data_IF_121883033965
#
_entry.id   IF_121883033965
#
_cell.length_a   1.000
_cell.length_b   1.000
_cell.length_c   1.000
_cell.angle_alpha   90.00
_cell.angle_beta   90.00
_cell.angle_gamma   90.00
#
_symmetry.space_group_name_H-M   'P 1'
#
loop_
_entity.id
_entity.type
_entity.pdbx_description
1 polymer ?
#
# COMPACT_ATOMS: atom_id res chain seq x y z
N UNK A 1 -5.90 -7.79 -12.28
CA UNK A 1 -5.70 -6.17 -12.17
C UNK A 1 -6.57 -5.50 -12.35
N UNK A 2 -7.14 -4.79 -11.58
CA UNK A 2 -8.33 -3.57 -11.55
C UNK A 2 -7.67 -2.37 -10.62
N UNK A 3 -7.94 -1.17 -11.29
CA UNK A 3 -7.90 0.66 -10.97
C UNK A 3 -9.26 0.83 -10.86
N UNK A 4 -9.27 1.53 -9.62
CA UNK A 4 -10.50 2.29 -9.19
C UNK A 4 -10.13 3.65 -9.04
N UNK A 5 -11.11 4.62 -8.80
CA UNK A 5 -10.85 5.88 -7.96
C UNK A 5 -10.55 6.31 -6.67
N UNK A 6 -9.81 6.38 -5.87
CA UNK A 6 -9.99 6.28 -4.29
C UNK A 6 -10.17 7.99 -3.53
N UNK A 7 -10.75 8.00 -3.37
CA UNK A 7 -11.32 9.77 -2.54
C UNK A 7 -9.96 9.42 -1.74
N UNK A 8 -9.60 10.38 -1.17
CA UNK A 8 -8.33 10.75 -0.21
C UNK A 8 -8.52 11.97 0.36
N UNK A 9 -9.35 12.90 0.17
CA UNK A 9 -9.54 14.23 0.73
C UNK A 9 -9.52 14.15 2.22
N UNK A 10 -10.06 13.03 3.10
CA UNK A 10 -9.72 13.27 4.60
C UNK A 10 -8.54 12.59 5.16
N UNK A 11 -8.04 12.08 4.46
CA UNK A 11 -6.48 11.44 4.37
C UNK A 11 -5.37 12.63 4.07
N UNK A 12 -5.75 13.36 3.00
CA UNK A 12 -4.47 14.72 3.13
C UNK A 12 -4.98 15.71 3.81
N UNK A 13 -6.29 15.93 4.62
CA UNK A 13 -5.99 16.74 4.87
C UNK A 13 -5.37 16.33 6.82
N UNK A 14 -5.73 15.30 7.12
CA UNK A 14 -5.13 14.77 8.23
C UNK A 14 -3.76 14.46 8.44
N UNK A 15 -3.33 14.37 6.67
CA UNK A 15 -1.57 14.10 7.06
C UNK A 15 -0.87 15.70 6.69
N UNK A 16 -1.43 16.62 6.44
CA UNK A 16 -1.17 18.29 7.13
C UNK A 16 -1.02 18.76 7.94
N UNK A 17 -2.13 18.41 8.69
CA UNK A 17 -2.37 18.59 10.07
C UNK A 17 -1.33 18.38 10.99
N UNK A 18 -1.36 16.98 10.83
CA UNK A 18 -0.10 16.35 11.80
C UNK A 18 1.38 16.34 11.25
N UNK A 19 1.67 16.64 10.34
CA UNK A 19 2.86 16.56 9.66
C UNK A 19 3.40 15.28 9.28
N UNK A 20 2.53 14.67 8.71
CA UNK A 20 2.60 13.02 8.36
C UNK A 20 2.78 13.08 6.64
N UNK A 21 3.56 12.32 6.42
CA UNK A 21 3.73 12.05 5.33
C UNK A 21 2.61 11.28 4.54
N UNK A 22 1.86 11.41 3.62
CA UNK A 22 0.91 11.30 2.68
C UNK A 22 1.00 9.68 2.30
N UNK A 23 2.34 9.85 1.69
CA UNK A 23 2.76 8.21 1.01
C UNK A 23 3.00 7.35 2.00
N UNK A 24 3.46 7.34 3.09
CA UNK A 24 3.34 6.60 4.22
C UNK A 24 2.18 6.19 4.97
N UNK A 25 1.25 7.16 5.04
CA UNK A 25 -0.31 6.88 5.52
C UNK A 25 -1.09 6.26 4.79
N UNK A 26 -1.01 6.48 3.25
CA UNK A 26 -0.99 6.14 2.08
C UNK A 26 -0.91 4.37 2.43
N UNK A 27 0.34 3.62 2.54
CA UNK A 27 0.95 2.26 3.08
C UNK A 27 -0.19 1.68 3.74
N UNK A 28 0.34 2.49 5.19
CA UNK A 28 -0.26 2.28 6.34
C UNK A 28 -1.81 1.45 6.45
N UNK A 29 -2.92 2.48 5.61
CA UNK A 29 -4.10 2.20 5.77
C UNK A 29 -4.19 1.12 4.53
N UNK A 30 -3.88 1.66 3.68
CA UNK A 30 -3.71 -0.17 2.32
C UNK A 30 -3.38 -0.98 2.95
N UNK A 31 -2.35 -1.61 4.10
CA UNK A 31 -1.98 -2.60 4.89
C UNK A 31 -2.97 -2.80 5.66
N UNK A 32 -3.12 -2.40 6.54
CA UNK A 32 -4.60 -2.23 7.42
C UNK A 32 -5.80 -3.38 7.08
N UNK A 33 -6.37 -2.33 5.91
CA UNK A 33 -7.32 -2.55 4.75
C UNK A 33 -7.01 -4.13 4.24
N UNK A 34 -6.17 -4.13 3.56
CA UNK A 34 -5.97 -5.40 2.86
C UNK A 34 -6.29 -6.96 4.03
N UNK A 35 -5.24 -6.79 5.20
CA UNK A 35 -5.22 -7.60 6.14
C UNK A 35 -6.23 -7.77 7.25
N UNK A 36 -7.37 -6.86 7.17
CA UNK A 36 -8.73 -7.13 7.08
C UNK A 36 -9.71 -8.07 5.93
N UNK A 37 -9.64 -8.21 5.15
CA UNK A 37 -9.58 -9.37 3.79
C UNK A 37 -8.81 -10.64 4.09
N UNK A 38 -10.04 -11.64 4.70
CA UNK A 38 -9.10 -13.29 4.81
C UNK A 38 -8.28 -13.52 3.69
N UNK A 39 -9.15 -13.46 2.44
CA UNK A 39 -8.41 -13.80 0.96
C UNK A 39 -6.93 -12.86 0.40
N UNK A 40 -6.61 -12.21 1.31
CA UNK A 40 -5.58 -11.28 1.13
C UNK A 40 -4.30 -12.08 1.41
N UNK A 41 -4.69 -12.57 2.91
CA UNK A 41 -3.73 -13.47 3.44
C UNK A 41 -3.44 -14.47 3.42
N UNK A 42 -4.30 -15.22 1.81
CA UNK A 42 -4.23 -16.79 1.43
C UNK A 42 -2.40 -16.36 0.86
N UNK A 43 -1.62 -17.49 0.94
CA UNK A 43 -0.46 -17.32 0.21
C UNK A 43 0.32 -18.94 -0.34
N UNK A 44 0.63 -19.33 -0.86
CA UNK A 44 1.02 -20.42 -1.93
C UNK A 44 2.49 -20.84 -1.90
N UNK A 45 2.60 -22.04 -1.10
CA UNK A 45 4.44 -22.58 -1.47
C UNK A 45 4.10 -23.82 -1.72
N UNK A 46 5.22 -24.56 -3.25
CA UNK A 46 4.76 -25.39 -3.49
C UNK A 46 3.48 -26.40 -3.94
N UNK A 47 2.63 -25.89 -4.18
CA UNK A 47 1.60 -25.44 -4.65
C UNK A 47 0.29 -25.78 -3.65
N UNK A 48 0.95 -26.22 -2.19
CA UNK A 48 0.77 -25.77 -0.74
C UNK A 48 -0.25 -24.29 -0.13
N UNK A 49 -1.62 -24.37 0.24
CA UNK A 49 -2.14 -23.12 0.53
C UNK A 49 -1.92 -23.00 1.91
N UNK A 50 -1.70 -21.79 2.42
CA UNK A 50 -1.53 -21.45 3.64
C UNK A 50 -2.11 -20.37 3.93
N UNK A 51 -3.14 -19.57 5.34
CA UNK A 51 -3.18 -18.32 5.80
C UNK A 51 -2.03 -17.89 6.95
N UNK A 52 -1.90 -16.41 6.14
CA UNK A 52 -0.85 -16.24 7.31
C UNK A 52 -1.17 -15.19 8.11
N UNK A 53 -1.29 -14.44 9.22
CA UNK A 53 -1.35 -13.61 10.46
C UNK A 53 -1.44 -12.51 9.69
N UNK A 54 -0.55 -11.91 9.64
CA UNK A 54 -0.86 -10.90 8.05
C UNK A 54 0.40 -10.37 7.44
N UNK A 55 0.36 -9.65 6.63
CA UNK A 55 1.13 -9.04 5.64
C UNK A 55 1.83 -7.59 6.17
N UNK A 56 3.18 -7.84 5.77
CA UNK A 56 3.90 -6.31 5.98
C UNK A 56 4.17 -5.76 4.69
N UNK A 57 4.32 -4.36 4.66
CA UNK A 57 4.46 -3.47 3.65
C UNK A 57 6.10 -3.81 3.82
N UNK A 58 6.22 -3.58 1.94
CA UNK A 58 7.34 -3.32 0.93
C UNK A 58 7.02 -2.04 0.05
N UNK A 59 7.98 -1.17 -0.03
CA UNK A 59 7.57 -0.33 -0.53
C UNK A 59 8.63 0.46 -1.47
N UNK A 60 8.82 1.31 -2.43
CA UNK A 60 9.24 1.95 -3.14
C UNK A 60 9.75 2.95 -2.56
N UNK A 61 10.66 3.67 -2.24
CA UNK A 61 11.33 4.40 -1.51
C UNK A 61 12.15 5.91 -2.67
N UNK A 62 11.27 7.02 -2.72
CA UNK A 62 12.60 7.72 -3.25
C UNK A 62 12.67 9.01 -2.37
N UNK A 63 14.38 9.04 -2.50
CA UNK A 63 15.28 9.73 -1.23
C UNK A 63 14.95 11.41 -2.03
N UNK A 64 14.91 12.20 -1.37
CA UNK A 64 14.42 13.75 -2.13
C UNK A 64 16.18 13.86 -2.76
N UNK A 65 15.87 14.40 -3.87
CA UNK A 65 17.29 15.36 -4.79
C UNK A 65 17.64 13.56 -5.66
N UNK A 66 17.31 12.64 -5.44
CA UNK A 66 17.75 11.42 -5.55
C UNK A 66 17.07 11.02 -7.23
N UNK A 67 17.39 10.21 -8.43
CA UNK A 67 16.76 9.73 -8.84
C UNK A 67 16.63 7.98 -8.51
N UNK A 68 17.51 7.62 -7.98
CA UNK A 68 17.81 6.08 -7.69
C UNK A 68 16.79 5.92 -6.36
N UNK A 69 15.92 4.94 -6.18
CA UNK A 69 14.77 4.36 -5.09
C UNK A 69 15.44 3.65 -4.32
N UNK A 70 14.81 3.19 -3.25
CA UNK A 70 15.14 2.10 -2.18
C UNK A 70 14.08 1.30 -2.36
N UNK A 71 14.31 0.07 -1.82
CA UNK A 71 12.55 -0.76 -1.01
C UNK A 71 12.93 -1.05 0.54
N UNK A 72 11.66 -0.65 0.98
CA UNK A 72 11.55 -0.26 2.62
C UNK A 72 10.29 -1.26 2.79
N UNK A 73 11.31 -2.05 4.11
CA UNK A 73 10.50 -3.19 4.25
C UNK A 73 9.89 -2.81 5.71
N UNK A 74 9.03 -3.29 6.67
CA UNK A 74 8.70 -2.47 8.14
C UNK A 74 7.69 -3.22 8.70
N UNK A 75 7.34 -3.40 9.63
CA UNK A 75 6.01 -4.26 10.34
C UNK A 75 5.17 -3.08 10.29
N UNK A 76 3.84 -2.59 9.71
CA UNK A 76 2.73 -1.92 9.74
C UNK A 76 2.69 -1.90 11.05
N UNK A 77 2.24 -2.54 12.25
CA UNK A 77 1.79 -1.65 13.76
C UNK A 77 0.81 -1.63 13.55
N UNK A 78 0.24 -0.98 14.40
CA UNK A 78 -1.28 -0.96 15.12
C UNK A 78 -1.45 0.69 14.83
N UNK A 79 -0.03 1.74 14.74
CA UNK A 79 -0.37 3.09 15.16
C UNK A 79 0.17 3.54 13.67
N UNK A 80 -1.01 4.81 13.13
CA UNK A 80 -0.65 5.36 11.62
C UNK A 80 0.69 6.19 11.74
N UNK A 81 0.61 7.29 12.75
CA UNK A 81 1.76 8.34 13.60
C UNK A 81 2.74 7.62 13.72
N UNK A 82 2.87 6.65 13.97
CA UNK A 82 4.14 5.40 14.71
C UNK A 82 4.70 4.96 13.47
N UNK A 83 3.86 4.16 12.81
CA UNK A 83 4.32 3.48 11.22
C UNK A 83 5.21 4.69 10.34
N UNK A 84 4.46 5.96 10.27
CA UNK A 84 4.92 7.27 9.25
C UNK A 84 6.46 7.64 9.73
N UNK A 85 6.35 7.65 11.08
CA UNK A 85 8.31 8.32 11.56
C UNK A 85 8.49 6.96 11.80
N UNK A 86 8.76 5.96 11.53
CA UNK A 86 9.63 4.60 11.83
C UNK A 86 9.90 4.56 10.15
N UNK A 87 8.73 4.67 8.93
CA UNK A 87 9.25 4.27 7.57
C UNK A 87 9.75 5.51 7.57
N UNK A 88 9.82 6.56 7.79
CA UNK A 88 10.95 7.82 7.37
C UNK A 88 12.30 7.55 8.07
N UNK A 89 12.32 7.66 9.15
CA UNK A 89 13.62 7.25 9.68
C UNK A 89 14.44 5.85 9.35
N UNK A 90 13.52 4.47 9.07
CA UNK A 90 14.17 3.84 7.95
C UNK A 90 14.47 4.12 6.72
N UNK A 91 13.82 4.74 6.17
CA UNK A 91 14.04 5.28 4.94
C UNK A 91 15.65 6.00 4.63
N UNK A 92 15.71 6.90 6.23
CA UNK A 92 16.70 7.64 5.97
C UNK A 92 18.12 6.91 6.45
N UNK A 93 18.08 6.07 7.61
CA UNK A 93 18.79 5.10 7.65
C UNK A 93 19.52 4.22 6.76
N UNK A 94 18.57 3.71 6.27
CA UNK A 94 19.25 2.62 5.02
C UNK A 94 20.01 3.14 3.67
N UNK A 95 21.24 2.56 3.60
CA UNK A 95 21.86 2.93 2.56
C UNK A 95 22.18 1.58 1.60
N UNK A 96 21.47 0.67 1.83
CA UNK A 96 21.49 -0.49 0.57
C UNK A 96 20.30 -0.33 -0.14
N UNK A 97 20.00 -0.83 -1.01
CA UNK A 97 18.76 -1.18 -2.32
C UNK A 97 17.70 -1.71 -1.10
N UNK A 98 17.75 -2.79 -0.97
CA UNK A 98 17.01 -3.35 -0.71
C UNK A 98 17.69 -4.12 0.73
N UNK A 99 16.99 -4.46 2.07
CA UNK A 99 17.02 -4.61 2.76
C UNK A 99 16.48 -6.59 2.98
N UNK A 100 17.31 -7.58 2.70
CA UNK A 100 17.20 -8.86 2.17
C UNK A 100 16.19 -9.84 3.38
N UNK A 101 16.63 -9.05 4.71
CA UNK A 101 16.35 -9.59 5.65
C UNK A 101 14.72 -9.64 6.45
N UNK A 102 14.51 -8.08 5.87
CA UNK A 102 12.93 -7.66 5.93
C UNK A 102 12.04 -8.09 4.92
N UNK A 103 12.83 -8.67 3.44
CA UNK A 103 12.04 -9.13 2.77
C UNK A 103 11.58 -10.59 2.64
N UNK A 104 12.05 -11.23 3.55
CA UNK A 104 11.97 -12.58 3.86
C UNK A 104 10.91 -12.74 4.71
N UNK A 105 9.76 -11.90 4.95
CA UNK A 105 8.73 -12.19 5.39
C UNK A 105 7.18 -12.69 4.18
N UNK A 106 6.29 -12.37 4.56
CA UNK A 106 4.65 -12.23 3.33
C UNK A 106 4.54 -10.81 3.46
N UNK A 107 4.35 -10.13 2.42
CA UNK A 107 4.49 -9.18 2.15
C UNK A 107 3.38 -8.69 1.17
N UNK A 108 2.86 -7.46 1.07
CA UNK A 108 2.53 -6.33 0.33
C UNK A 108 3.38 -5.36 -0.71
N UNK A 109 3.46 -5.57 -2.04
CA UNK A 109 4.21 -4.35 -2.54
C UNK A 109 3.51 -3.05 -2.87
N UNK A 110 4.54 -1.93 -2.70
CA UNK A 110 4.13 -0.73 -2.83
C UNK A 110 4.68 -0.07 -3.83
N UNK A 111 4.02 0.63 -4.94
CA UNK A 111 4.61 1.55 -5.42
C UNK A 111 3.82 2.88 -5.43
N UNK A 112 4.25 4.07 -6.08
CA UNK A 112 3.43 5.42 -6.24
C UNK A 112 3.88 6.06 -7.88
N UNK A 113 3.51 6.61 -8.35
CA UNK A 113 3.62 7.66 -9.21
C UNK A 113 2.93 9.02 -9.33
N UNK A 114 3.60 10.03 -8.31
CA UNK A 114 3.26 11.11 -8.07
C UNK A 114 3.02 12.00 -9.16
N UNK A 115 3.92 11.75 -10.03
CA UNK A 115 4.05 12.65 -11.40
C UNK A 115 2.68 12.55 -12.50
N UNK A 116 2.21 11.20 -12.43
CA UNK A 116 1.15 11.11 -12.96
C UNK A 116 -0.19 10.47 -12.37
N UNK A 117 -1.67 11.31 -13.03
CA UNK A 117 -2.72 11.02 -12.97
C UNK A 117 -3.05 9.37 -13.03
N UNK A 118 -2.91 8.42 -12.72
CA UNK A 118 -2.80 7.20 -13.11
C UNK A 118 -4.20 6.95 -13.18
N UNK A 119 -3.97 5.65 -15.03
CA UNK A 119 -5.50 5.43 -15.35
C UNK A 119 -5.48 3.80 -15.22
N UNK A 120 -4.10 3.53 -15.06
CA UNK A 120 -4.08 1.78 -14.93
C UNK A 120 -2.69 1.16 -15.12
N UNK A 121 -1.92 0.45 -14.31
CA UNK A 121 -1.02 -0.19 -14.40
C UNK A 121 -0.66 -1.52 -13.43
N UNK A 122 0.45 -1.83 -14.45
CA UNK A 122 0.36 -3.59 -13.74
C UNK A 122 2.18 -3.44 -13.33
N UNK A 123 2.35 -4.10 -12.42
CA UNK A 123 3.90 -4.26 -11.72
C UNK A 123 4.33 -5.50 -12.47
N UNK A 124 6.04 -5.37 -12.24
CA UNK A 124 6.88 -6.57 -12.26
C UNK A 124 6.54 -7.61 -11.22
N UNK A 125 6.66 -9.32 -11.91
CA UNK A 125 6.16 -9.90 -10.64
C UNK A 125 6.86 -11.35 -11.41
N UNK A 126 6.95 -12.68 -10.58
CA UNK A 126 6.41 -13.82 -11.50
C UNK A 126 5.77 -14.11 -11.89
N UNK A 127 4.89 -13.61 -11.94
CA UNK A 127 2.96 -14.32 -12.50
C UNK A 127 3.15 -15.90 -12.34
N UNK A 128 4.41 -16.29 -11.56
CA UNK A 128 3.43 -17.68 -11.67
C UNK A 128 2.17 -18.36 -10.72
N UNK A 129 1.47 -19.61 -10.58
CA UNK A 129 0.75 -19.78 -10.30
C UNK A 129 0.93 -19.89 -8.56
N UNK A 130 2.26 -19.42 -7.69
CA UNK A 130 2.06 -19.68 -6.78
C UNK A 130 2.67 -18.16 -6.15
N UNK A 131 2.70 -17.43 -7.17
CA UNK A 131 2.78 -15.78 -6.84
C UNK A 131 1.13 -15.12 -6.05
N UNK A 132 1.31 -15.12 -4.72
CA UNK A 132 0.11 -14.84 -4.33
C UNK A 132 0.60 -13.40 -3.82
N UNK A 133 1.64 -12.74 -3.61
CA UNK A 133 1.93 -11.26 -3.25
C UNK A 133 1.25 -10.27 -4.25
N UNK A 134 0.18 -9.34 -2.80
CA UNK A 134 -0.74 -8.18 -3.53
C UNK A 134 0.24 -7.27 -3.87
N UNK A 135 0.18 -7.01 -5.15
CA UNK A 135 0.75 -5.58 -5.41
C UNK A 135 -0.30 -4.39 -5.51
N UNK A 136 0.10 -3.06 -5.08
CA UNK A 136 -1.08 -2.14 -4.86
C UNK A 136 -0.02 -0.47 -5.51
N UNK A 137 -0.40 0.08 -6.15
CA UNK A 137 0.24 1.74 -6.83
C UNK A 137 -0.84 2.33 -7.22
N UNK A 138 -0.35 3.72 -6.37
CA UNK A 138 -1.21 4.93 -6.94
C UNK A 138 -0.50 5.55 -8.00
N UNK A 139 -1.23 6.30 -8.69
CA UNK A 139 -0.75 7.80 -8.92
C UNK A 139 -0.95 9.18 -8.14
N UNK A 140 -0.70 9.93 -8.99
CA UNK A 140 -1.07 11.81 -8.29
C UNK A 140 -2.54 11.85 -8.11
N UNK A 141 -2.93 12.66 -7.20
CA UNK A 141 -3.88 12.85 -6.89
C UNK A 141 -4.38 14.07 -7.41
N UNK A 142 -5.50 14.23 -7.75
CA UNK A 142 -6.19 15.34 -8.68
C UNK A 142 -7.31 15.72 -7.66
N UNK A 143 -7.66 17.35 -8.16
CA UNK A 143 -8.85 17.68 -7.26
C UNK A 143 -9.81 17.98 -8.06
N UNK A 144 -11.13 17.78 -7.67
CA UNK A 144 -12.38 18.23 -8.33
C UNK A 144 -13.36 18.39 -7.35
N UNK A 145 -13.92 19.85 -7.39
CA UNK A 145 -14.84 20.00 -6.82
C UNK A 145 -14.80 19.32 -5.18
N UNK A 146 -13.73 19.85 -4.76
CA UNK A 146 -13.49 19.98 -3.43
C UNK A 146 -12.96 18.75 -2.82
N UNK A 147 -13.42 17.94 -3.88
CA UNK A 147 -12.45 16.42 -3.42
C UNK A 147 -11.14 16.13 -3.92
N UNK A 148 -10.87 15.23 -3.43
CA UNK A 148 -9.33 15.22 -3.83
C UNK A 148 -9.35 13.55 -4.29
N UNK A 149 -9.19 12.89 -5.34
CA UNK A 149 -9.25 11.82 -5.80
C UNK A 149 -7.65 10.89 -6.68
N UNK A 150 -7.63 9.87 -6.32
CA UNK A 150 -6.44 9.55 -7.03
C UNK A 150 -6.91 7.78 -7.34
N UNK A 151 -5.92 7.88 -9.00
CA UNK A 151 -6.09 6.23 -9.76
C UNK A 151 -5.03 5.13 -8.32
N UNK A 152 -5.89 4.09 -7.94
CA UNK A 152 -5.29 3.16 -7.54
C UNK A 152 -5.84 2.07 -7.99
N UNK A 153 -4.80 1.43 -7.80
CA UNK A 153 -4.19 0.09 -8.69
C UNK A 153 -4.07 -1.55 -7.97
N UNK A 154 -4.70 -2.25 -8.14
CA UNK A 154 -4.87 -3.09 -7.32
C UNK A 154 -4.28 -4.77 -8.40
N UNK A 155 -3.37 -4.70 -8.02
CA UNK A 155 -3.10 -6.65 -8.89
C UNK A 155 -2.87 -7.35 -8.21
N UNK A 156 -3.43 -9.42 -8.30
CA UNK A 156 -3.62 -9.80 -7.44
C UNK A 156 -3.32 -11.43 -8.19
N UNK A 157 -4.01 -12.37 -7.52
CA UNK A 157 -3.28 -14.13 -8.33
C UNK A 157 -5.17 -13.94 -8.26
N UNK A 158 -5.84 -14.11 -9.51
CA UNK A 158 -7.20 -14.56 -9.69
C UNK A 158 -7.52 -15.71 -8.91
N UNK A 159 -6.88 -16.42 -8.72
CA UNK A 159 -7.09 -18.16 -8.17
C UNK A 159 -7.54 -18.16 -6.89
N UNK A 160 -7.30 -16.52 -5.81
CA UNK A 160 -7.41 -16.44 -4.58
C UNK A 160 -8.32 -15.53 -4.26
N UNK A 161 -8.48 -14.42 -5.00
CA UNK A 161 -8.45 -13.01 -5.11
C UNK A 161 -9.61 -12.83 -6.61
N UNK A 162 -10.63 -12.53 -6.12
CA UNK A 162 -11.63 -12.06 -6.92
C UNK A 162 -12.52 -10.31 -6.64
N UNK A 163 -12.74 -9.95 -7.75
CA UNK A 163 -13.84 -8.66 -7.53
C UNK A 163 -14.77 -8.51 -6.03
N UNK A 164 -15.27 -9.54 -5.39
CA UNK A 164 -15.60 -9.20 -4.40
C UNK A 164 -15.16 -8.91 -3.21
N UNK A 165 -13.74 -9.71 -3.29
CA UNK A 165 -12.10 -9.59 -2.03
C UNK A 165 -11.56 -7.90 -2.49
N UNK A 166 -11.64 -7.32 -3.73
CA UNK A 166 -11.15 -5.95 -3.94
C UNK A 166 -12.38 -5.29 -3.72
N UNK A 167 -13.59 -5.05 -3.55
CA UNK A 167 -14.71 -4.59 -3.74
C UNK A 167 -14.79 -4.52 -2.19
N UNK A 168 -14.46 -5.59 -1.35
CA UNK A 168 -14.04 -5.29 0.57
C UNK A 168 -13.06 -4.89 0.99
N UNK A 169 -11.68 -4.63 0.50
CA UNK A 169 -10.26 -3.92 0.28
C UNK A 169 -10.98 -2.31 0.22
N UNK A 170 -11.81 -1.67 -0.59
CA UNK A 170 -11.72 -0.52 -1.11
C UNK A 170 -12.89 0.02 -0.56
N UNK A 171 -13.87 -0.71 0.02
CA UNK A 171 -14.76 -0.33 1.51
C UNK A 171 -14.23 0.02 2.75
N UNK A 172 -13.19 -1.02 3.18
CA UNK A 172 -12.50 -0.68 4.16
C UNK A 172 -11.64 0.42 4.54
N UNK A 173 -10.43 0.09 2.67
CA UNK A 173 -10.04 1.43 2.78
C UNK A 173 -10.47 3.26 3.25
N UNK A 174 -12.18 2.69 2.30
CA UNK A 174 -12.77 3.99 2.37
C UNK A 174 -13.10 4.88 3.73
N UNK A 175 -13.59 3.21 4.84
CA UNK A 175 -13.75 3.31 5.84
C UNK A 175 -12.46 4.30 6.98
N UNK A 176 -11.61 3.71 6.71
CA UNK A 176 -10.21 4.26 7.47
C UNK A 176 -9.99 5.26 7.11
N UNK A 177 -9.95 5.70 5.63
CA UNK A 177 -9.63 7.14 5.58
C UNK A 177 -10.43 8.36 6.16
N UNK A 178 -11.95 8.04 5.77
CA UNK A 178 -13.36 8.52 6.53
C UNK A 178 -13.00 8.60 7.98
N UNK A 179 -12.82 7.76 8.93
CA UNK A 179 -12.50 7.82 10.36
C UNK A 179 -11.79 8.65 10.58
N UNK A 180 -10.34 9.24 10.04
CA UNK A 180 -9.88 10.38 10.15
C UNK A 180 -10.10 11.44 10.11
N UNK A 181 -11.62 11.80 9.64
CA UNK A 181 -12.13 13.39 9.88
C UNK A 181 -12.34 13.66 11.25
N UNK A 182 -12.74 12.22 12.32
CA UNK A 182 -13.16 12.78 13.47
C UNK A 182 -11.71 12.97 14.55
N UNK A 183 -10.86 12.72 14.12
CA UNK A 183 -9.55 12.66 14.84
C UNK A 183 -9.01 13.81 14.69
N UNK A 184 -9.53 14.81 14.98
CA UNK A 184 -9.02 16.04 15.07
C UNK A 184 -9.57 16.96 16.38
#
# INVERSE_FOLDING_TARGET
>A
MVTFRQDVTALRKYTNRNSLSFYYAMVYLCTRAINEVPAFRLTCRDGALFTVDRRDPSFTDLPAGSEAFKIITLPAGDDLAAFCRAAGEKSRAQTVFIDQKAEAGELIYYSCLPWVDLTALTNEGDHGPDDTVPRISWGRYTEQGGRLTLGLSVEVNHRFIDGLHIGQFANRLNAAIRALENEG
#
